data_IF_040541048475
#
_entry.id   IF_040541048475
#
_cell.length_a   1.000
_cell.length_b   1.000
_cell.length_c   1.000
_cell.angle_alpha   90.00
_cell.angle_beta   90.00
_cell.angle_gamma   90.00
#
_symmetry.space_group_name_H-M   'P 1'
#
loop_
_entity.id
_entity.type
_entity.pdbx_description
1 polymer ?
#
# COMPACT_ATOMS: atom_id res chain seq x y z
N UNK A 1 -2.17 -5.19 -8.19
CA UNK A 1 -1.67 -6.44 -7.60
C UNK A 1 -1.44 -7.26 -8.95
N UNK A 2 0.07 -7.91 -8.91
CA UNK A 2 0.25 -8.40 -9.84
C UNK A 2 0.13 -10.33 -9.82
N UNK A 3 -1.09 -10.51 -10.58
CA UNK A 3 -1.11 -12.04 -10.96
C UNK A 3 0.31 -11.81 -11.77
N UNK A 4 1.27 -12.12 -11.15
CA UNK A 4 2.61 -12.55 -11.85
C UNK A 4 2.46 -13.54 -12.49
N UNK A 5 2.41 -12.94 -13.81
CA UNK A 5 2.81 -14.57 -14.86
C UNK A 5 4.63 -14.56 -14.59
N UNK A 6 4.32 -15.82 -14.17
CA UNK A 6 5.83 -15.82 -14.28
C UNK A 6 7.31 -15.38 -13.83
N UNK A 7 7.11 -14.69 -12.91
CA UNK A 7 8.63 -14.52 -11.74
C UNK A 7 8.90 -15.14 -10.72
N UNK A 8 9.76 -15.71 -10.63
CA UNK A 8 9.84 -17.14 -9.66
C UNK A 8 10.68 -16.19 -8.44
N UNK A 9 10.56 -16.39 -7.35
CA UNK A 9 11.16 -15.85 -5.97
C UNK A 9 12.65 -16.13 -6.14
N UNK A 10 12.77 -16.91 -6.18
CA UNK A 10 14.36 -17.71 -6.33
C UNK A 10 14.60 -17.75 -8.00
N UNK A 11 15.80 -17.64 -8.38
CA UNK A 11 16.28 -18.08 -9.95
C UNK A 11 17.51 -18.32 -9.76
N UNK A 12 17.67 -19.67 -10.61
CA UNK A 12 19.11 -20.15 -10.44
C UNK A 12 19.40 -20.01 -12.70
N UNK A 13 19.98 -19.15 -12.59
CA UNK A 13 20.75 -19.47 -14.22
C UNK A 13 21.65 -19.79 -14.53
N UNK A 14 22.13 -20.94 -15.29
CA UNK A 14 23.15 -21.43 -16.04
C UNK A 14 22.98 -20.95 -17.41
N UNK A 15 24.02 -21.33 -18.22
CA UNK A 15 23.74 -21.00 -20.00
C UNK A 15 22.62 -22.12 -20.62
N UNK A 16 22.60 -23.10 -20.27
CA UNK A 16 21.92 -24.38 -20.51
C UNK A 16 20.21 -24.69 -19.70
N UNK A 17 20.62 -23.97 -18.55
CA UNK A 17 19.22 -24.23 -17.30
C UNK A 17 18.75 -22.96 -16.96
N UNK A 18 17.55 -23.15 -16.54
CA UNK A 18 16.97 -21.47 -15.57
C UNK A 18 15.97 -22.92 -14.82
N UNK A 19 16.30 -23.06 -13.44
CA UNK A 19 15.51 -23.18 -12.40
C UNK A 19 14.88 -22.21 -11.49
N UNK A 20 12.98 -21.87 -11.29
CA UNK A 20 12.55 -21.00 -11.05
C UNK A 20 12.00 -21.61 -9.54
N UNK A 21 12.16 -21.48 -8.19
CA UNK A 21 11.46 -21.68 -7.61
C UNK A 21 10.57 -20.74 -6.71
N UNK A 22 9.52 -21.10 -6.01
CA UNK A 22 8.72 -20.44 -5.24
C UNK A 22 7.86 -20.75 -3.94
N UNK A 23 8.26 -19.95 -2.85
CA UNK A 23 8.35 -20.34 -1.35
C UNK A 23 7.16 -20.59 -0.63
N UNK A 24 6.07 -20.35 -1.20
CA UNK A 24 4.65 -20.71 -0.49
C UNK A 24 3.16 -20.11 -1.03
N UNK A 25 2.53 -20.96 -1.20
CA UNK A 25 0.83 -20.95 -1.63
C UNK A 25 0.69 -20.19 -3.16
N UNK A 26 1.01 -20.87 -4.45
CA UNK A 26 0.20 -20.54 -5.62
C UNK A 26 -1.54 -19.73 -5.05
N UNK A 27 -1.45 -18.48 -5.79
CA UNK A 27 -2.56 -18.21 -5.63
C UNK A 27 -3.21 -18.71 -7.62
N UNK A 28 -3.68 -20.20 -7.39
CA UNK A 28 -3.74 -20.51 -8.56
C UNK A 28 -5.44 -19.94 -9.62
N UNK A 29 -6.16 -20.30 -10.73
CA UNK A 29 -7.43 -20.41 -10.31
C UNK A 29 -8.48 -20.77 -9.27
N UNK A 30 -8.04 -21.86 -8.39
CA UNK A 30 -8.87 -22.69 -7.92
C UNK A 30 -8.87 -22.23 -6.21
N UNK A 31 -8.36 -21.05 -6.14
CA UNK A 31 -7.99 -20.97 -4.41
C UNK A 31 -7.90 -18.81 -4.73
N UNK A 32 -7.59 -18.39 -5.65
CA UNK A 32 -7.36 -16.81 -5.86
C UNK A 32 -9.17 -16.68 -5.73
N UNK A 33 -10.01 -16.63 -5.36
CA UNK A 33 -11.60 -16.22 -5.25
C UNK A 33 -11.03 -14.39 -5.20
N UNK A 34 -12.32 -14.11 -5.85
CA UNK A 34 -12.97 -12.54 -5.93
C UNK A 34 -12.63 -11.70 -4.71
N UNK A 35 -13.22 -12.96 -3.49
CA UNK A 35 -12.92 -12.46 -1.97
C UNK A 35 -11.22 -11.97 -1.53
N UNK A 36 -10.97 -12.78 -1.77
CA UNK A 36 -9.27 -12.65 -1.95
C UNK A 36 -8.30 -11.60 -2.79
N UNK A 37 -9.32 -11.63 -3.61
CA UNK A 37 -8.25 -10.60 -4.81
C UNK A 37 -9.07 -8.66 -3.53
N UNK A 38 -10.25 -8.98 -3.49
CA UNK A 38 -10.93 -7.90 -2.92
C UNK A 38 -9.99 -6.94 -1.33
N UNK A 39 -9.78 -8.17 -0.75
CA UNK A 39 -9.28 -7.82 0.55
C UNK A 39 -8.14 -6.80 0.11
N UNK A 40 -7.59 -7.53 -0.80
CA UNK A 40 -5.71 -6.60 -1.37
C UNK A 40 -5.88 -5.65 -2.57
N UNK A 41 -7.10 -5.22 -2.57
CA UNK A 41 -7.49 -4.35 -3.82
C UNK A 41 -7.38 -2.87 -3.10
N UNK A 42 -6.53 -2.45 -2.97
CA UNK A 42 -6.23 -1.04 -2.37
C UNK A 42 -6.92 -0.01 -2.97
N UNK A 43 -7.61 0.13 -4.45
CA UNK A 43 -8.43 0.61 -4.74
C UNK A 43 -10.29 0.04 -4.57
N UNK A 44 -10.43 -0.67 -3.77
CA UNK A 44 -11.60 -0.91 -3.43
C UNK A 44 -12.51 -0.17 -2.58
N UNK A 45 -13.25 1.30 -2.96
CA UNK A 45 -13.86 1.73 -2.61
C UNK A 45 -14.47 1.98 -1.16
N UNK A 46 -14.79 0.85 -1.10
CA UNK A 46 -16.02 0.31 0.00
C UNK A 46 -14.86 0.37 1.22
N UNK A 47 -13.51 -0.51 0.82
CA UNK A 47 -12.82 -0.52 2.31
C UNK A 47 -12.15 0.63 2.29
N UNK A 48 -11.98 1.73 1.37
CA UNK A 48 -11.48 2.89 1.86
C UNK A 48 -12.53 4.17 2.39
N UNK A 49 -13.96 3.76 2.46
CA UNK A 49 -14.81 4.56 2.43
C UNK A 49 -14.91 3.51 4.66
N UNK A 50 -14.81 2.61 4.53
CA UNK A 50 -14.64 2.08 6.29
C UNK A 50 -13.45 2.62 6.84
N UNK A 51 -12.08 2.46 5.98
CA UNK A 51 -10.82 3.38 6.81
C UNK A 51 -10.86 4.94 6.77
N UNK A 52 -11.82 5.72 6.39
CA UNK A 52 -11.89 6.82 6.41
C UNK A 52 -13.22 7.14 7.26
N UNK A 53 -14.35 6.27 7.74
CA UNK A 53 -14.92 6.33 9.14
C UNK A 53 -14.38 5.89 10.35
N UNK A 54 -13.31 4.70 9.83
CA UNK A 54 -12.18 4.74 11.22
C UNK A 54 -11.64 5.81 11.76
N UNK A 55 -10.73 6.16 10.86
CA UNK A 55 -9.85 7.61 11.19
C UNK A 55 -10.20 8.40 9.91
N UNK A 56 -10.43 9.62 10.23
CA UNK A 56 -10.92 10.89 9.61
C UNK A 56 -9.70 11.52 9.63
N UNK A 57 -8.26 11.67 10.56
CA UNK A 57 -7.50 12.40 10.82
C UNK A 57 -6.54 12.14 9.93
N UNK A 58 -6.51 10.42 9.20
CA UNK A 58 -5.33 9.99 8.55
C UNK A 58 -4.63 10.70 7.49
N UNK A 59 -3.51 10.62 7.50
CA UNK A 59 -2.32 11.83 6.66
C UNK A 59 -2.04 10.63 5.53
N UNK A 60 -2.09 11.22 4.02
CA UNK A 60 -0.93 10.00 3.29
C UNK A 60 -0.11 11.03 3.05
N UNK A 61 1.06 10.53 2.45
CA UNK A 61 1.94 11.42 1.82
C UNK A 61 2.57 10.88 1.38
N UNK A 62 2.80 9.85 -0.09
CA UNK A 62 3.87 9.38 -1.21
C UNK A 62 4.19 10.28 -2.04
N UNK A 63 5.66 9.57 -2.17
CA UNK A 63 6.92 9.97 -3.39
C UNK A 63 6.74 8.85 -4.45
N UNK A 64 6.82 8.98 -5.94
CA UNK A 64 6.59 7.92 -6.53
C UNK A 64 7.60 8.27 -7.90
N UNK A 65 8.15 7.37 -8.47
CA UNK A 65 8.78 7.60 -9.81
C UNK A 65 7.34 7.62 -10.86
N UNK A 66 7.41 8.45 -12.31
CA UNK A 66 6.72 7.87 -13.09
C UNK A 66 7.17 6.99 -13.71
N UNK A 67 8.54 6.85 -13.88
CA UNK A 67 9.50 5.85 -14.53
C UNK A 67 9.90 4.53 -13.73
N UNK A 68 9.46 4.10 -12.77
CA UNK A 68 9.48 2.88 -11.81
C UNK A 68 8.92 1.98 -12.69
N UNK A 69 9.56 1.29 -12.59
CA UNK A 69 9.29 -0.64 -13.68
C UNK A 69 8.57 -1.40 -13.56
N UNK A 70 8.03 -0.98 -12.36
CA UNK A 70 6.67 -1.63 -12.19
C UNK A 70 5.36 -0.83 -12.51
N UNK A 71 5.76 0.02 -13.35
CA UNK A 71 4.17 0.83 -13.87
C UNK A 71 3.07 1.50 -13.37
N UNK A 72 3.22 1.40 -12.24
CA UNK A 72 2.57 1.34 -10.75
C UNK A 72 2.07 2.89 -10.35
N UNK A 73 2.49 4.05 -11.42
CA UNK A 73 2.49 5.50 -11.22
C UNK A 73 0.95 5.61 -11.14
N UNK A 74 0.25 5.43 -12.31
CA UNK A 74 -1.28 5.53 -12.50
C UNK A 74 -2.43 5.14 -11.93
N UNK A 75 -1.69 3.69 -11.03
CA UNK A 75 -2.79 3.53 -10.14
C UNK A 75 -2.53 3.83 -8.43
N UNK A 76 -1.72 4.47 -8.15
CA UNK A 76 -0.98 5.42 -7.21
C UNK A 76 -1.80 6.66 -7.52
N UNK A 77 -1.81 7.55 -9.02
CA UNK A 77 -2.25 8.58 -9.26
C UNK A 77 -4.13 8.40 -8.58
N UNK A 78 -4.55 7.18 -8.99
CA UNK A 78 -5.99 6.98 -9.11
C UNK A 78 -6.22 6.94 -7.42
N UNK A 79 -5.78 6.26 -6.62
CA UNK A 79 -5.75 5.69 -5.35
C UNK A 79 -5.71 7.27 -4.50
N UNK A 80 -4.77 7.97 -5.32
CA UNK A 80 -4.90 9.40 -4.33
C UNK A 80 -6.00 10.11 -4.43
N UNK A 81 -6.34 10.27 -5.80
CA UNK A 81 -7.44 10.90 -6.24
C UNK A 81 -8.59 10.98 -5.60
N UNK A 82 -8.86 9.23 -5.39
CA UNK A 82 -9.50 8.40 -4.74
C UNK A 82 -9.53 9.17 -3.34
N UNK A 83 -8.86 8.91 -2.59
CA UNK A 83 -8.18 9.72 -1.31
C UNK A 83 -8.97 10.77 -0.68
N UNK A 84 -8.60 11.66 -2.21
CA UNK A 84 -9.03 13.35 -1.64
C UNK A 84 -10.23 13.44 -1.91
N UNK A 85 -10.89 12.31 -2.75
CA UNK A 85 -12.55 12.12 -2.69
C UNK A 85 -13.61 12.05 -1.31
N UNK A 86 -12.67 11.02 -0.75
CA UNK A 86 -13.06 10.89 0.40
C UNK A 86 -12.83 11.38 1.75
N UNK A 87 -12.15 12.72 1.17
CA UNK A 87 -11.67 13.93 2.18
C UNK A 87 -10.82 13.46 3.20
N UNK A 88 -9.57 12.58 2.93
CA UNK A 88 -8.92 12.66 3.30
C UNK A 88 -7.32 13.86 2.90
N UNK A 89 -6.27 14.04 3.77
CA UNK A 89 -5.29 14.91 3.73
C UNK A 89 -4.50 13.90 2.70
N UNK A 90 -4.31 13.85 1.67
CA UNK A 90 -3.66 12.79 0.71
C UNK A 90 -2.66 13.58 -0.64
N UNK A 91 -1.30 13.29 -0.28
CA UNK A 91 -0.78 14.18 -0.58
C UNK A 91 0.49 13.42 -2.05
N UNK A 92 0.05 13.17 -3.23
CA UNK A 92 1.39 12.13 -4.01
C UNK A 92 1.95 13.38 -4.90
N UNK A 93 3.40 13.28 -4.18
CA UNK A 93 4.89 13.95 -5.36
C UNK A 93 5.28 12.85 -6.25
N UNK A 94 4.34 12.61 -7.71
CA UNK A 94 4.83 12.45 -8.62
C UNK A 94 6.33 12.76 -9.63
N UNK A 95 7.94 12.51 -8.89
CA UNK A 95 8.58 12.65 -9.83
C UNK A 95 8.37 11.94 -11.48
N UNK A 96 8.92 13.08 -12.35
CA UNK A 96 8.41 13.35 -13.63
C UNK A 96 9.83 12.59 -14.45
N UNK A 97 10.69 13.40 -14.16
CA UNK A 97 12.45 13.46 -15.00
C UNK A 97 12.93 13.63 -13.93
N UNK A 98 14.51 13.51 -14.85
CA UNK A 98 15.60 13.50 -14.32
C UNK A 98 16.01 14.92 -13.19
N UNK A 99 15.68 16.22 -13.42
CA UNK A 99 15.86 17.28 -13.32
C UNK A 99 15.27 17.31 -11.51
N UNK A 100 14.50 16.51 -11.47
CA UNK A 100 14.09 16.54 -10.06
C UNK A 100 14.72 15.43 -9.19
N UNK A 101 15.61 15.06 -9.97
CA UNK A 101 16.98 14.18 -8.68
C UNK A 101 17.67 14.94 -8.11
N UNK A 102 17.66 14.88 -6.59
CA UNK A 102 19.12 15.58 -5.54
C UNK A 102 20.07 14.69 -5.07
N UNK A 103 20.64 13.68 -5.83
CA UNK A 103 21.33 12.93 -5.26
C UNK A 103 21.08 12.25 -4.03
N UNK A 104 20.25 12.45 -2.95
CA UNK A 104 20.15 12.24 -2.03
C UNK A 104 18.76 11.50 -1.61
N UNK A 105 17.63 12.32 -1.85
CA UNK A 105 16.21 11.89 -1.09
C UNK A 105 15.72 11.29 -2.32
N UNK A 106 15.74 11.52 -3.70
CA UNK A 106 15.33 11.39 -5.10
C UNK A 106 16.73 11.09 -5.76
N UNK A 107 17.70 9.82 -5.54
CA UNK A 107 18.99 9.08 -5.97
C UNK A 107 18.68 8.95 -7.20
N UNK A 108 17.61 8.42 -7.88
CA UNK A 108 17.49 8.15 -9.22
C UNK A 108 15.83 8.00 -9.43
N UNK A 109 15.42 7.60 -10.84
CA UNK A 109 13.42 7.61 -11.26
C UNK A 109 13.54 5.56 -11.10
N UNK A 110 14.38 4.58 -10.85
CA UNK A 110 13.87 3.46 -10.39
C UNK A 110 13.24 3.38 -9.43
N UNK A 111 12.58 2.22 -9.11
CA UNK A 111 11.75 1.51 -8.10
C UNK A 111 12.07 2.45 -6.44
N UNK A 112 13.58 1.41 -6.47
CA UNK A 112 14.62 1.65 -5.35
C UNK A 112 14.84 3.36 -5.28
N UNK A 113 14.72 4.31 -6.07
CA UNK A 113 15.68 5.48 -6.67
C UNK A 113 15.62 6.41 -5.01
N UNK A 114 13.80 6.13 -4.74
CA UNK A 114 13.70 7.22 -3.44
C UNK A 114 13.59 6.80 -2.47
N UNK A 115 14.58 7.68 -0.91
CA UNK A 115 14.94 7.32 0.06
C UNK A 115 13.71 7.59 1.08
N UNK A 116 13.25 6.58 1.39
CA UNK A 116 11.95 6.43 2.46
C UNK A 116 12.46 7.12 3.81
N UNK A 117 13.94 6.35 4.39
CA UNK A 117 14.70 7.65 5.37
C UNK A 117 14.55 9.28 5.46
N UNK A 118 14.79 9.67 3.90
CA UNK A 118 14.93 11.20 4.06
C UNK A 118 13.72 11.57 3.81
N UNK A 119 12.72 10.98 2.58
CA UNK A 119 11.24 10.86 2.67
C UNK A 119 10.72 11.33 4.14
N UNK A 120 10.50 10.53 5.29
CA UNK A 120 10.35 10.53 6.79
C UNK A 120 10.84 11.44 7.10
N UNK A 121 12.11 11.87 7.46
CA UNK A 121 13.28 13.19 7.73
C UNK A 121 12.21 14.20 7.14
N UNK A 122 11.75 14.73 6.14
CA UNK A 122 11.26 15.50 5.57
C UNK A 122 9.80 15.83 5.77
N UNK A 123 8.68 14.98 5.58
CA UNK A 123 7.54 14.82 6.00
C UNK A 123 7.13 14.60 7.56
N UNK A 124 7.55 13.73 8.15
CA UNK A 124 7.35 13.98 9.68
C UNK A 124 7.00 15.23 10.38
N UNK A 125 7.86 15.99 10.10
CA UNK A 125 7.65 17.07 11.40
C UNK A 125 6.39 18.14 10.64
N UNK A 126 6.41 17.97 9.36
CA UNK A 126 4.92 18.62 8.60
C UNK A 126 3.96 18.01 9.09
N UNK A 127 3.78 16.22 9.03
CA UNK A 127 2.99 15.60 9.53
C UNK A 127 2.65 16.18 11.35
N UNK A 128 3.37 16.02 11.93
CA UNK A 128 3.31 16.88 13.55
C UNK A 128 2.83 17.46 13.54
N UNK A 129 2.98 19.02 13.13
CA UNK A 129 2.20 20.03 12.37
C UNK A 129 1.03 19.95 12.63
N UNK A 130 0.69 19.00 11.37
CA UNK A 130 -0.71 19.16 10.90
C UNK A 130 -1.57 18.32 11.92
N UNK A 131 -1.10 17.38 12.65
CA UNK A 131 -1.35 16.88 14.08
C UNK A 131 -1.14 17.63 15.85
N UNK A 132 -1.08 18.35 15.38
CA UNK A 132 -1.21 19.45 16.67
C UNK A 132 -2.61 19.58 17.07
N UNK A 133 -2.57 19.89 18.23
CA UNK A 133 -3.89 20.08 19.07
C UNK A 133 -5.05 19.23 18.80
N UNK A 134 -4.79 17.64 17.91
CA UNK A 134 -5.73 16.96 17.52
C UNK A 134 -5.71 16.02 18.93
N UNK A 135 -7.22 15.42 18.71
CA UNK A 135 -7.15 14.32 19.99
C UNK A 135 -7.98 12.93 19.43
N UNK A 136 -6.97 12.34 19.74
CA UNK A 136 -7.16 10.85 19.14
C UNK A 136 -7.62 10.09 19.92
N UNK A 137 -8.82 8.84 19.53
CA UNK A 137 -9.64 7.88 20.52
C UNK A 137 -8.33 6.88 20.62
N UNK A 138 -7.95 6.28 21.86
CA UNK A 138 -7.03 5.51 22.23
C UNK A 138 -7.83 4.28 23.05
N UNK A 139 -9.59 4.07 22.43
CA UNK A 139 -10.08 2.96 22.89
C UNK A 139 -9.54 1.79 21.84
N UNK A 140 -9.94 0.60 22.13
CA UNK A 140 -9.34 -0.93 21.70
C UNK A 140 -10.24 -0.96 20.63
N UNK A 141 -10.15 -0.73 19.00
CA UNK A 141 -11.17 -0.53 17.54
C UNK A 141 -10.52 -1.93 17.09
N UNK A 142 -12.13 -2.43 16.44
CA UNK A 142 -11.97 -3.44 15.72
C UNK A 142 -12.42 -3.04 14.36
N UNK A 143 -11.69 -2.82 13.26
CA UNK A 143 -12.11 -2.57 11.74
C UNK A 143 -12.28 -4.00 10.83
N UNK A 144 -13.30 -3.75 10.69
CA UNK A 144 -14.01 -4.80 9.73
C UNK A 144 -13.98 -4.85 8.07
N UNK A 145 -13.65 -5.48 7.60
CA UNK A 145 -13.83 -5.51 5.97
C UNK A 145 -14.50 -6.48 5.11
N UNK A 146 -15.46 -6.32 5.10
CA UNK A 146 -16.19 -7.27 4.50
C UNK A 146 -15.97 -7.41 3.04
N UNK A 147 -16.10 -9.05 2.54
CA UNK A 147 -16.00 -9.50 1.07
C UNK A 147 -17.75 -10.72 0.77
N UNK A 148 -17.18 -10.96 -0.37
CA UNK A 148 -18.24 -11.69 -0.56
C UNK A 148 -18.26 -13.04 -0.03
N UNK A 149 -16.93 -13.63 0.52
CA UNK A 149 -16.91 -14.99 1.32
C UNK A 149 -16.56 -15.06 2.50
N UNK A 150 -16.14 -14.03 3.34
CA UNK A 150 -15.03 -13.65 4.24
C UNK A 150 -15.35 -12.45 5.32
N UNK A 151 -15.36 -12.08 6.47
CA UNK A 151 -15.15 -10.55 6.85
C UNK A 151 -14.38 -10.62 7.73
N UNK A 152 -13.08 -10.06 7.59
CA UNK A 152 -11.86 -9.64 7.96
C UNK A 152 -11.89 -8.56 9.10
N UNK A 153 -11.68 -8.97 10.11
CA UNK A 153 -11.58 -8.37 11.40
C UNK A 153 -10.11 -8.20 11.73
N UNK A 154 -9.49 -6.85 12.34
CA UNK A 154 -8.54 -6.53 12.58
C UNK A 154 -9.02 -5.39 13.98
N UNK A 155 -8.35 -6.30 15.27
CA UNK A 155 -8.65 -5.82 16.50
C UNK A 155 -7.29 -5.70 16.61
N UNK A 156 -7.09 -3.91 17.39
CA UNK A 156 -6.13 -3.26 17.90
C UNK A 156 -6.35 -4.07 19.01
N UNK A 157 -4.42 -4.96 19.56
CA UNK A 157 -4.84 -5.64 21.05
C UNK A 157 -3.97 -4.40 21.74
N UNK A 158 -2.85 -3.12 21.14
CA UNK A 158 -2.16 -3.00 21.94
C UNK A 158 -1.12 -2.90 21.33
N UNK A 159 -0.02 -3.96 21.27
CA UNK A 159 1.48 -4.07 20.70
C UNK A 159 1.31 -4.89 19.64
N UNK A 160 -0.07 -5.23 18.99
CA UNK A 160 0.15 -6.37 17.59
C UNK A 160 -1.44 -5.92 17.55
N UNK A 161 -1.85 -6.19 15.91
CA UNK A 161 -3.29 -6.28 15.59
C UNK A 161 -3.56 -7.82 15.12
N UNK A 162 -4.60 -8.57 15.94
CA UNK A 162 -4.79 -9.77 15.32
C UNK A 162 -6.21 -10.02 14.04
N UNK A 163 -5.61 -10.92 13.21
CA UNK A 163 -6.67 -10.96 12.45
C UNK A 163 -7.48 -12.49 12.61
N UNK A 164 -8.77 -11.82 13.01
CA UNK A 164 -10.32 -12.93 13.10
C UNK A 164 -10.65 -12.92 11.69
N UNK A 165 -11.04 -13.70 11.31
CA UNK A 165 -11.63 -14.07 9.94
C UNK A 165 -13.37 -15.20 10.05
N UNK A 166 -14.49 -14.41 10.11
CA UNK A 166 -15.55 -15.03 10.19
C UNK A 166 -16.01 -15.12 8.71
N UNK A 167 -17.23 -16.18 8.46
CA UNK A 167 -17.51 -16.45 7.29
C UNK A 167 -18.73 -15.22 6.87
N UNK A 168 -18.95 -14.95 5.49
CA UNK A 168 -19.89 -13.71 5.14
C UNK A 168 -21.22 -14.36 5.46
#
# INVERSE_FOLDING_TARGET
>A
MFMRNEAGEFYFYTEHLEISCHTKSFWTKNNFTKAAFDIRNFLNYKHLEIQKAYDKNCIFVSYHSNKDEFKTAKDKEKLYQTYANLGFDATLHLIKNESEIDGKMIRNLSHAGISNERVFKKELPLILEKLEGKSFQKEPRILSYPSDEAVYHFEDIGDKYELKITPS
#
